data_IF_175745212416
#
_entry.id   IF_175745212416
#
_cell.length_a   1.000
_cell.length_b   1.000
_cell.length_c   1.000
_cell.angle_alpha   90.00
_cell.angle_beta   90.00
_cell.angle_gamma   90.00
#
_symmetry.space_group_name_H-M   'P 1'
#
loop_
_entity.id
_entity.type
_entity.pdbx_description
1 polymer ?
#
# COMPACT_ATOMS: atom_id res chain seq x y z
N UNK A 1 -8.98 25.46 -9.10
CA UNK A 1 -8.05 24.59 -9.04
C UNK A 1 -6.99 24.94 -9.40
N UNK A 2 -5.43 24.32 -8.51
CA UNK A 2 -4.20 25.55 -8.75
C UNK A 2 -3.62 24.83 -9.89
N UNK A 3 -3.47 25.42 -10.63
CA UNK A 3 -2.08 25.34 -11.90
C UNK A 3 -0.63 25.36 -11.81
N UNK A 4 0.09 24.21 -12.71
CA UNK A 4 1.35 24.44 -12.58
C UNK A 4 1.56 25.87 -13.49
N UNK A 5 2.95 26.78 -12.70
CA UNK A 5 3.39 27.68 -13.68
C UNK A 5 4.10 27.17 -15.37
N UNK A 6 4.93 26.24 -14.82
CA UNK A 6 5.98 25.42 -15.93
C UNK A 6 5.08 25.02 -16.74
N UNK A 7 3.60 24.04 -16.84
CA UNK A 7 3.67 23.64 -17.57
C UNK A 7 2.10 23.53 -18.06
N UNK A 8 1.63 24.70 -17.63
CA UNK A 8 0.56 25.35 -17.83
C UNK A 8 -0.63 24.49 -16.99
N UNK A 9 -0.79 22.76 -16.84
CA UNK A 9 -1.50 21.99 -16.15
C UNK A 9 -1.70 22.28 -15.01
N UNK A 10 -2.58 21.15 -14.77
CA UNK A 10 -3.48 21.52 -13.02
C UNK A 10 -1.99 20.88 -12.17
N UNK A 11 -2.26 21.11 -10.99
CA UNK A 11 -1.21 20.88 -9.99
C UNK A 11 -2.60 19.92 -9.33
N UNK A 12 -2.31 18.55 -9.06
CA UNK A 12 -2.94 17.42 -9.03
C UNK A 12 -2.34 16.97 -7.82
N UNK A 13 -3.08 15.90 -6.85
CA UNK A 13 -2.37 14.95 -5.95
C UNK A 13 -1.90 14.00 -6.36
N UNK A 14 -0.55 13.59 -6.31
CA UNK A 14 -0.23 12.06 -6.54
C UNK A 14 -1.01 10.97 -6.08
N UNK A 15 -1.48 9.72 -7.07
CA UNK A 15 -2.38 9.08 -7.01
C UNK A 15 -1.58 7.94 -6.62
N UNK A 16 -1.91 6.82 -5.31
CA UNK A 16 -1.01 5.40 -5.16
C UNK A 16 -2.40 4.43 -5.01
N UNK A 17 -2.20 3.37 -5.04
CA UNK A 17 -2.85 2.12 -4.91
C UNK A 17 -2.09 1.16 -3.84
N UNK A 18 -3.12 0.74 -2.81
CA UNK A 18 -2.47 0.31 -1.66
C UNK A 18 -2.94 -1.41 -1.57
N UNK A 19 -2.69 -2.22 -1.80
CA UNK A 19 -3.73 -3.71 -1.70
C UNK A 19 -3.28 -4.38 -0.17
N UNK A 20 -4.60 -4.33 0.55
CA UNK A 20 -4.86 -5.07 1.83
C UNK A 20 -5.06 -6.20 1.29
N UNK A 21 -4.30 -7.33 2.17
CA UNK A 21 -4.74 -8.91 1.57
C UNK A 21 -4.45 -9.78 3.28
N UNK A 22 -5.29 -10.27 3.79
CA UNK A 22 -5.31 -10.89 5.33
C UNK A 22 -5.66 -12.45 4.92
N UNK A 23 -4.86 -13.03 5.19
CA UNK A 23 -4.60 -14.78 5.58
C UNK A 23 -5.22 -15.39 6.77
N UNK A 24 -6.20 -15.78 7.13
CA UNK A 24 -6.72 -16.07 8.53
C UNK A 24 -6.24 -14.66 9.67
N UNK A 25 -6.01 -15.14 10.42
CA UNK A 25 -5.23 -13.87 11.64
C UNK A 25 -4.20 -12.79 11.53
N UNK A 26 -3.69 -13.03 10.25
CA UNK A 26 -2.67 -12.42 9.75
C UNK A 26 -2.65 -11.82 8.36
N UNK A 27 -1.87 -10.27 8.43
CA UNK A 27 -2.20 -9.63 7.20
C UNK A 27 -0.55 -9.40 6.40
N UNK A 28 -0.23 -9.05 5.35
CA UNK A 28 0.57 -9.15 4.30
C UNK A 28 1.21 -8.07 4.32
N UNK A 29 2.53 -7.78 4.98
CA UNK A 29 3.28 -6.28 5.09
C UNK A 29 4.64 -6.57 3.74
N UNK A 30 4.92 -5.26 3.56
CA UNK A 30 6.30 -5.86 3.03
C UNK A 30 7.43 -4.85 3.63
N UNK A 31 8.36 -5.00 4.08
CA UNK A 31 9.50 -4.24 4.41
C UNK A 31 9.85 -3.23 3.29
N UNK A 32 10.08 -1.77 3.82
CA UNK A 32 10.50 -0.76 2.96
C UNK A 32 12.20 -0.88 2.88
N UNK A 33 12.40 -0.87 1.47
CA UNK A 33 13.93 -1.12 1.05
C UNK A 33 14.54 0.48 0.91
N UNK A 34 13.65 1.68 0.80
CA UNK A 34 13.93 2.67 0.51
C UNK A 34 13.56 3.76 1.40
N UNK A 35 14.17 4.68 1.66
CA UNK A 35 13.72 6.03 2.33
C UNK A 35 12.34 6.50 1.20
N UNK A 36 11.32 7.23 2.04
CA UNK A 36 11.17 7.63 3.47
C UNK A 36 11.29 6.12 4.07
N UNK A 37 11.37 6.23 5.47
CA UNK A 37 11.07 5.45 6.28
C UNK A 37 12.17 3.60 5.93
N UNK A 38 13.19 4.08 5.52
CA UNK A 38 13.79 2.54 5.21
C UNK A 38 13.88 1.16 6.39
N UNK A 39 13.32 0.15 5.92
CA UNK A 39 13.06 -0.55 7.00
C UNK A 39 11.93 -0.62 8.16
N UNK A 40 10.98 0.31 8.10
CA UNK A 40 9.18 0.24 8.19
C UNK A 40 8.62 -0.76 7.37
N UNK A 41 6.97 -1.13 8.03
CA UNK A 41 6.40 -2.57 6.95
C UNK A 41 5.20 -1.54 6.88
N UNK A 42 4.58 -1.85 5.60
CA UNK A 42 3.90 -1.24 4.94
C UNK A 42 2.45 -1.96 4.18
N UNK A 43 1.96 -2.01 4.17
CA UNK A 43 0.79 -2.52 3.11
C UNK A 43 1.68 -2.56 1.63
N UNK A 44 1.61 -3.32 0.59
CA UNK A 44 2.04 -3.29 -0.37
C UNK A 44 1.54 -2.52 -1.47
N UNK A 45 2.06 -1.74 -2.60
CA UNK A 45 1.52 -0.53 -2.91
C UNK A 45 2.50 0.19 -3.79
N UNK A 46 1.93 1.22 -4.38
CA UNK A 46 2.55 2.07 -5.48
C UNK A 46 1.75 3.04 -5.97
N UNK A 47 2.50 3.88 -6.78
CA UNK A 47 2.11 4.79 -7.74
C UNK A 47 0.98 4.49 -8.78
N UNK A 48 -0.06 4.86 -9.19
CA UNK A 48 -0.73 4.31 -10.40
C UNK A 48 -0.04 5.20 -11.14
N UNK A 49 0.13 4.51 -12.77
CA UNK A 49 0.59 5.07 -13.53
C UNK A 49 -0.06 6.08 -14.68
N UNK A 50 -0.29 6.66 -15.21
CA UNK A 50 -1.05 7.50 -16.33
C UNK A 50 -2.01 6.24 -17.26
N UNK A 51 -3.07 6.55 -17.12
CA UNK A 51 -3.88 5.94 -17.73
C UNK A 51 -3.97 4.38 -17.66
N UNK A 52 -3.53 4.04 -15.95
CA UNK A 52 -3.78 3.26 -15.51
C UNK A 52 -5.08 3.13 -14.59
N UNK A 53 -6.09 2.39 -14.30
CA UNK A 53 -7.20 2.10 -13.15
C UNK A 53 -6.11 2.01 -12.16
N UNK A 54 -7.04 2.78 -10.67
CA UNK A 54 -6.10 2.46 -9.59
C UNK A 54 -5.87 0.87 -8.98
N UNK A 55 -7.25 0.25 -9.60
CA UNK A 55 -7.84 -1.36 -9.14
C UNK A 55 -6.49 -1.90 -10.08
N UNK A 56 -6.67 -1.75 -10.93
CA UNK A 56 -5.62 -2.82 -11.44
C UNK A 56 -3.99 -2.41 -11.29
N UNK A 57 -3.92 -1.01 -10.77
CA UNK A 57 -2.41 -0.43 -10.22
C UNK A 57 -2.28 -1.26 -8.72
N UNK A 58 -3.49 -1.74 -7.94
CA UNK A 58 -2.89 -2.40 -6.80
C UNK A 58 -2.38 -3.69 -7.19
N UNK A 59 -3.65 -4.47 -8.20
CA UNK A 59 -3.25 -6.14 -7.97
C UNK A 59 -1.39 -5.94 -8.86
N UNK A 60 -1.19 -4.79 -9.24
CA UNK A 60 -0.22 -4.97 -10.53
C UNK A 60 1.10 -4.88 -9.06
N UNK A 61 0.87 -3.84 -8.48
CA UNK A 61 1.79 -3.63 -7.43
C UNK A 61 2.45 -4.95 -6.23
N UNK A 62 1.04 -5.41 -5.99
CA UNK A 62 0.87 -6.45 -4.92
C UNK A 62 2.16 -7.90 -5.64
N UNK A 63 1.48 -7.82 -6.72
CA UNK A 63 2.54 -9.02 -7.87
C UNK A 63 4.41 -8.47 -8.00
N UNK A 64 4.15 -7.17 -8.21
CA UNK A 64 5.61 -7.08 -7.81
C UNK A 64 6.28 -7.12 -6.86
N UNK A 65 6.21 -6.63 -5.93
CA UNK A 65 6.17 -6.60 -4.52
C UNK A 65 6.35 -7.81 -3.78
N UNK A 66 5.35 -8.98 -3.97
CA UNK A 66 5.48 -10.08 -2.80
C UNK A 66 5.26 -11.04 -4.17
N UNK A 67 5.49 -10.97 -5.46
CA UNK A 67 4.75 -12.21 -6.37
C UNK A 67 3.67 -13.00 -6.53
N UNK A 68 2.70 -12.56 -5.05
CA UNK A 68 1.47 -12.63 -5.28
C UNK A 68 0.32 -12.42 -6.28
N UNK A 69 -0.65 -13.24 -6.36
CA UNK A 69 -1.08 -12.91 -7.81
C UNK A 69 -2.54 -12.96 -7.07
N UNK A 70 -3.17 -11.95 -6.77
CA UNK A 70 -4.27 -11.19 -6.17
C UNK A 70 -5.55 -11.41 -7.27
N UNK A 71 -6.44 -11.33 -6.76
CA UNK A 71 -7.97 -12.02 -7.34
C UNK A 71 -9.02 -11.13 -6.21
N UNK A 72 -10.53 -10.79 -7.09
CA UNK A 72 -11.58 -10.01 -6.68
C UNK A 72 -11.21 -8.83 -5.66
N UNK A 73 -10.50 -8.04 -6.42
CA UNK A 73 -9.89 -6.52 -5.69
C UNK A 73 -11.54 -5.75 -5.40
N UNK A 74 -11.58 -5.23 -4.01
CA UNK A 74 -12.63 -4.68 -3.79
C UNK A 74 -12.44 -3.13 -3.19
N UNK A 75 -13.19 -2.31 -3.09
CA UNK A 75 -12.47 -0.56 -2.51
C UNK A 75 -12.62 -1.43 -1.20
N UNK A 76 -12.15 -0.70 -0.58
CA UNK A 76 -11.75 -1.00 1.20
C UNK A 76 -11.60 0.51 2.19
N UNK A 77 -11.25 1.79 1.55
CA UNK A 77 -10.85 2.95 1.91
C UNK A 77 -10.14 3.97 1.15
N UNK A 78 -10.39 5.15 0.64
CA UNK A 78 -9.45 5.69 0.78
C UNK A 78 -8.78 7.36 1.57
N UNK A 79 -7.04 7.47 1.72
CA UNK A 79 -6.96 7.60 2.60
C UNK A 79 -6.04 9.18 1.82
N UNK A 80 -6.58 10.46 2.23
CA UNK A 80 -6.72 11.67 1.32
C UNK A 80 -5.70 13.31 1.93
N UNK A 81 -5.48 12.67 3.50
CA UNK A 81 -4.93 14.14 4.16
C UNK A 81 -4.05 14.46 3.77
N UNK A 82 -3.70 15.31 3.29
CA UNK A 82 -2.65 16.27 2.50
C UNK A 82 -1.47 16.29 3.52
N UNK A 83 -1.55 16.32 4.44
CA UNK A 83 -0.33 16.11 5.34
C UNK A 83 -0.03 14.09 5.89
N UNK A 84 -0.43 13.17 5.07
CA UNK A 84 -0.24 11.75 5.47
C UNK A 84 0.95 11.18 5.14
N UNK A 85 1.72 12.06 3.83
CA UNK A 85 2.51 12.34 3.46
C UNK A 85 3.61 12.68 3.63
N UNK A 86 5.16 12.98 3.63
CA UNK A 86 6.10 14.20 4.37
C UNK A 86 5.94 14.77 2.61
N UNK A 87 6.33 14.05 1.78
CA UNK A 87 6.68 14.01 0.40
C UNK A 87 6.15 15.42 0.05
N UNK A 88 4.70 15.25 -0.36
CA UNK A 88 4.01 15.77 -0.99
C UNK A 88 2.43 14.57 -0.76
N UNK A 89 1.47 16.03 -1.00
CA UNK A 89 -0.05 15.47 -1.17
C UNK A 89 0.31 14.18 -2.25
N UNK A 90 -0.64 12.74 -1.31
CA UNK A 90 -0.31 11.83 -2.26
C UNK A 90 -1.88 11.31 -1.79
N UNK A 91 -3.04 10.85 -2.49
CA UNK A 91 -4.05 10.33 -1.86
C UNK A 91 -3.92 9.07 -2.48
N UNK A 92 -3.90 7.92 -1.53
CA UNK A 92 -3.78 6.04 -1.09
C UNK A 92 -5.40 5.58 -1.41
N UNK A 93 -5.62 4.86 -2.52
CA UNK A 93 -6.78 4.27 -2.36
C UNK A 93 -6.50 2.71 -2.12
N UNK A 94 -6.99 1.77 -1.29
CA UNK A 94 -6.88 1.26 -0.65
C UNK A 94 -7.55 0.34 -1.08
N UNK A 95 -7.64 -1.43 -1.55
CA UNK A 95 -8.41 -2.17 -2.25
C UNK A 95 -7.61 -3.83 -1.30
N UNK A 96 -9.47 -4.18 -1.16
CA UNK A 96 -9.09 -5.66 -0.28
C UNK A 96 -8.94 -6.29 -1.38
N UNK A 97 -7.39 -7.46 -1.31
CA UNK A 97 -7.60 -8.21 -2.78
C UNK A 97 -7.30 -9.20 -1.72
N UNK A 98 -8.40 -11.04 -2.39
CA UNK A 98 -8.05 -12.18 -1.91
C UNK A 98 -6.50 -12.97 -2.69
N UNK A 99 -5.97 -13.54 -1.90
CA UNK A 99 -4.81 -14.51 -2.29
C UNK A 99 -5.15 -16.13 -2.09
N UNK A 100 -4.50 -16.87 -3.15
CA UNK A 100 -4.50 -18.32 -2.31
C UNK A 100 -3.77 -18.32 -1.53
N UNK A 101 -4.72 -19.84 -0.84
CA UNK A 101 -3.37 -19.79 0.34
C UNK A 101 -2.49 -20.51 -0.01
N UNK A 102 -2.16 -21.47 -0.92
CA UNK A 102 -0.79 -22.29 -1.48
C UNK A 102 0.13 -21.19 -2.26
N UNK A 103 -0.38 -19.42 -2.07
CA UNK A 103 1.23 -18.77 -2.28
C UNK A 103 1.52 -18.00 -1.33
N UNK A 104 2.78 -18.39 -1.11
CA UNK A 104 3.70 -17.43 -0.14
C UNK A 104 4.43 -16.12 -1.12
N UNK A 105 4.71 -15.16 -0.60
CA UNK A 105 5.15 -14.30 -0.53
C UNK A 105 6.76 -14.25 -0.75
N UNK A 106 7.28 -13.48 -1.95
CA UNK A 106 8.90 -13.55 -1.99
C UNK A 106 8.63 -11.81 -1.89
N UNK A 107 9.62 -11.34 -1.72
CA UNK A 107 9.99 -9.79 -1.70
C UNK A 107 10.62 -9.52 -3.38
N UNK A 108 9.57 -8.32 -3.85
CA UNK A 108 10.29 -8.29 -5.13
C UNK A 108 11.50 -6.84 -5.35
N UNK A 109 11.75 -6.57 -6.05
CA UNK A 109 12.66 -5.60 -6.11
C UNK A 109 13.28 -4.45 -5.21
N UNK A 110 11.64 -3.85 -5.10
CA UNK A 110 11.55 -2.68 -4.17
C UNK A 110 11.43 -3.28 -2.83
N UNK A 111 11.01 -4.45 -2.37
CA UNK A 111 10.96 -4.73 -0.78
C UNK A 111 12.14 -5.04 -0.55
N UNK A 112 12.49 -4.98 0.76
CA UNK A 112 13.71 -5.58 1.86
C UNK A 112 13.25 -6.98 1.79
N UNK A 113 11.84 -7.08 2.01
CA UNK A 113 11.20 -8.64 2.60
C UNK A 113 9.21 -8.66 2.87
N UNK A 114 9.14 -9.22 2.12
CA UNK A 114 7.64 -9.73 1.95
C UNK A 114 6.66 -10.79 2.90
N UNK A 115 5.67 -10.60 4.14
CA UNK A 115 5.71 -11.83 4.87
C UNK A 115 4.00 -11.23 5.55
N UNK A 116 3.37 -12.13 5.70
CA UNK A 116 2.19 -12.30 6.67
C UNK A 116 2.85 -12.36 7.68
N UNK A 117 2.11 -10.69 8.55
CA UNK A 117 2.47 -10.95 10.13
C UNK A 117 0.84 -11.45 10.91
N UNK A 118 1.15 -11.85 12.27
CA UNK A 118 -0.10 -11.97 13.05
C UNK A 118 -0.51 -10.50 13.36
N UNK A 119 -1.98 -10.36 13.40
CA UNK A 119 -2.25 -9.65 13.55
C UNK A 119 -2.11 -8.78 14.78
N UNK A 120 -2.27 -9.64 15.84
CA UNK A 120 -1.50 -9.03 17.27
C UNK A 120 -0.18 -8.73 17.54
N UNK A 121 0.64 -8.99 16.73
CA UNK A 121 2.38 -8.54 16.52
C UNK A 121 2.34 -7.02 15.95
N UNK A 122 1.34 -7.09 14.84
CA UNK A 122 1.07 -5.96 14.23
C UNK A 122 0.54 -4.51 15.12
N UNK A 123 -0.10 -5.32 16.25
CA UNK A 123 -0.76 -4.26 16.86
C UNK A 123 -0.25 -3.72 17.80
N UNK A 124 0.62 -5.25 18.67
CA UNK A 124 1.36 -5.04 19.42
C UNK A 124 2.80 -3.87 19.77
N UNK A 125 2.90 -3.18 18.81
CA UNK A 125 4.02 -2.33 18.84
C UNK A 125 5.58 -2.49 18.46
N UNK A 126 5.27 -3.71 17.94
CA UNK A 126 6.45 -4.73 18.00
C UNK A 126 7.50 -4.50 16.33
N UNK A 127 6.56 -3.70 15.51
CA UNK A 127 6.77 -3.35 13.74
C UNK A 127 6.76 -1.74 13.97
N UNK A 128 7.57 -0.95 13.35
CA UNK A 128 7.00 0.29 12.89
C UNK A 128 7.12 -0.26 11.37
N UNK A 129 5.75 0.85 11.61
CA UNK A 129 4.88 1.03 10.66
C UNK A 129 4.73 1.81 9.84
N UNK A 130 5.13 2.27 8.15
CA UNK A 130 5.51 3.07 7.71
C UNK A 130 4.33 4.26 7.56
N UNK A 131 4.26 5.72 7.42
CA UNK A 131 3.29 6.72 7.32
C UNK A 131 2.13 6.31 8.25
N UNK A 132 0.78 6.09 7.54
CA UNK A 132 -0.33 6.31 8.50
C UNK A 132 -0.83 4.71 7.94
N UNK A 133 -0.08 3.83 8.16
CA UNK A 133 -0.05 2.35 7.39
C UNK A 133 -0.68 1.75 8.49
N UNK A 134 -0.65 1.90 9.77
CA UNK A 134 -1.35 1.44 11.41
C UNK A 134 -2.53 1.95 11.55
N UNK A 135 -2.97 3.36 10.76
CA UNK A 135 -4.13 3.64 10.96
C UNK A 135 -4.81 2.92 9.46
N UNK A 136 -4.42 2.89 8.88
CA UNK A 136 -5.13 2.26 7.58
C UNK A 136 -5.34 0.60 7.80
N UNK A 137 -4.59 -0.10 8.63
CA UNK A 137 -5.04 -1.43 9.62
C UNK A 137 -6.08 -1.31 11.13
N UNK A 138 -6.01 0.02 11.73
CA UNK A 138 -6.92 -0.44 12.75
C UNK A 138 -8.09 0.35 11.97
N UNK A 139 -8.43 1.31 10.78
CA UNK A 139 -9.77 1.33 10.01
C UNK A 139 -10.16 -0.22 9.50
N UNK A 140 -9.16 -1.05 8.71
CA UNK A 140 -10.08 -2.14 8.27
C UNK A 140 -9.97 -3.54 9.39
N UNK A 141 -9.10 -3.02 10.35
CA UNK A 141 -8.95 -4.86 11.03
C UNK A 141 -9.96 -4.23 12.42
N UNK A 142 -10.28 -3.31 12.96
CA UNK A 142 -10.59 -2.89 14.13
C UNK A 142 -12.13 -2.40 14.28
#
# INVERSE_FOLDING_TARGET
MATCDECNGWLNPALAADAAVRRGESVLLIQRKHPPMKGAWALPGGFVDQGEDPIHAAVRELEEETGLKGTKPRLLMVMGDPARDPRKHIVSVVYEIDVSTDQEPMAGDDAADARFWPINTVFSGELTLAGDHLQILKNWLL
#
